data_IF_961071191202
#
_entry.id   IF_961071191202
#
_cell.length_a   1.000
_cell.length_b   1.000
_cell.length_c   1.000
_cell.angle_alpha   90.00
_cell.angle_beta   90.00
_cell.angle_gamma   90.00
#
_symmetry.space_group_name_H-M   'P 1'
#
loop_
_entity.id
_entity.type
_entity.pdbx_description
1 polymer ?
#
# COMPACT_ATOMS: atom_id res chain seq x y z
N UNK A 1 28.95 6.09 -29.58
CA UNK A 1 30.03 5.36 -28.82
C UNK A 1 29.72 4.04 -28.18
N UNK A 2 30.45 3.19 -27.77
CA UNK A 2 30.05 1.71 -27.22
C UNK A 2 29.69 2.14 -26.11
N UNK A 3 29.86 2.99 -25.28
CA UNK A 3 29.04 3.30 -23.53
C UNK A 3 27.72 3.67 -24.26
N UNK A 4 27.06 4.46 -25.59
CA UNK A 4 25.58 4.87 -25.37
C UNK A 4 24.84 3.65 -26.04
N UNK A 5 25.80 2.77 -26.78
CA UNK A 5 24.73 1.82 -27.16
C UNK A 5 24.66 0.37 -26.10
N UNK A 6 25.67 0.18 -25.13
CA UNK A 6 25.34 -0.06 -23.65
C UNK A 6 23.86 0.12 -23.01
N UNK A 7 24.03 1.37 -22.97
CA UNK A 7 22.72 2.11 -22.16
C UNK A 7 21.36 1.78 -22.74
N UNK A 8 21.28 2.16 -24.05
CA UNK A 8 20.11 1.63 -24.50
C UNK A 8 19.56 0.33 -24.89
N UNK A 9 20.62 -0.35 -24.70
CA UNK A 9 20.14 -2.28 -24.99
C UNK A 9 20.02 -2.51 -23.40
N UNK A 10 20.36 -1.63 -22.27
CA UNK A 10 20.28 -2.63 -20.74
C UNK A 10 18.95 -1.83 -20.36
N UNK A 11 18.75 -0.74 -20.77
CA UNK A 11 17.26 0.04 -20.04
C UNK A 11 16.17 -0.83 -20.21
N UNK A 12 16.26 -1.45 -21.87
CA UNK A 12 14.94 -2.30 -22.23
C UNK A 12 14.85 -3.41 -21.77
N UNK A 13 15.85 -4.08 -21.62
CA UNK A 13 16.38 -5.43 -20.76
C UNK A 13 15.87 -5.16 -19.51
N UNK A 14 16.23 -4.37 -18.35
CA UNK A 14 15.79 -4.24 -17.32
C UNK A 14 14.13 -3.85 -17.40
N UNK A 15 13.77 -3.46 -17.97
CA UNK A 15 12.62 -3.17 -18.63
C UNK A 15 11.97 -4.58 -18.61
N UNK A 16 11.64 -5.46 -19.10
CA UNK A 16 11.35 -7.00 -19.25
C UNK A 16 11.73 -7.63 -18.42
N UNK A 17 13.09 -7.85 -17.29
CA UNK A 17 13.30 -8.23 -16.27
C UNK A 17 12.27 -7.94 -14.97
N UNK A 18 11.98 -6.37 -15.05
CA UNK A 18 11.21 -6.30 -13.80
C UNK A 18 9.78 -6.74 -14.20
N UNK A 19 9.15 -6.70 -15.64
CA UNK A 19 8.08 -6.83 -16.12
C UNK A 19 7.80 -8.08 -15.42
N UNK A 20 8.67 -9.25 -15.88
CA UNK A 20 8.62 -10.94 -16.10
C UNK A 20 8.62 -11.13 -13.83
N UNK A 21 9.16 -10.08 -13.47
CA UNK A 21 9.38 -10.26 -11.64
C UNK A 21 8.09 -10.01 -11.25
N UNK A 22 7.39 -8.70 -11.60
CA UNK A 22 6.12 -8.46 -11.13
C UNK A 22 4.83 -9.68 -11.90
N UNK A 23 5.05 -9.86 -13.09
CA UNK A 23 4.40 -10.54 -13.73
C UNK A 23 4.10 -11.88 -13.24
N UNK A 24 5.19 -12.36 -12.46
CA UNK A 24 5.18 -14.06 -11.83
C UNK A 24 4.65 -13.28 -10.59
N UNK A 25 4.85 -12.32 -9.98
CA UNK A 25 5.03 -12.38 -8.25
C UNK A 25 3.53 -11.94 -8.19
N UNK A 26 2.36 -11.03 -8.92
CA UNK A 26 1.51 -10.65 -8.76
C UNK A 26 0.66 -11.14 -9.86
N UNK A 27 0.80 -11.78 -10.95
CA UNK A 27 -0.05 -12.21 -11.55
C UNK A 27 -0.11 -13.73 -11.44
N UNK A 28 0.52 -14.41 -11.63
CA UNK A 28 0.84 -16.20 -11.80
C UNK A 28 1.15 -16.63 -10.54
N UNK A 29 2.09 -16.60 -9.58
CA UNK A 29 2.71 -17.81 -8.74
C UNK A 29 2.52 -16.74 -7.59
N UNK A 30 2.19 -15.71 -7.31
CA UNK A 30 1.76 -14.57 -6.19
C UNK A 30 0.38 -14.74 -6.05
N UNK A 31 -0.64 -14.72 -7.43
CA UNK A 31 -1.72 -14.93 -7.08
C UNK A 31 -2.57 -16.16 -6.77
N UNK A 32 -2.30 -17.06 -7.38
CA UNK A 32 -1.87 -18.20 -6.68
C UNK A 32 -2.17 -18.68 -4.85
N UNK A 33 -1.14 -18.44 -4.92
CA UNK A 33 -0.85 -18.69 -3.30
C UNK A 33 -1.64 -17.68 -2.65
N UNK A 34 -1.59 -16.48 -3.13
CA UNK A 34 -2.80 -15.61 -2.19
C UNK A 34 -4.36 -15.80 -2.17
N UNK A 35 -4.99 -16.23 -3.03
CA UNK A 35 -6.25 -16.95 -3.24
C UNK A 35 -6.32 -17.69 -2.58
N UNK A 36 -5.32 -19.14 -2.39
CA UNK A 36 -5.50 -19.80 -1.52
C UNK A 36 -5.27 -19.63 0.04
N UNK A 37 -4.12 -18.74 0.27
CA UNK A 37 -4.11 -18.18 1.54
C UNK A 37 -5.41 -17.97 2.07
N UNK A 38 -6.34 -16.64 0.95
CA UNK A 38 -7.23 -15.78 1.27
C UNK A 38 -8.73 -16.85 1.43
N UNK A 39 -8.79 -17.91 0.09
CA UNK A 39 -10.33 -18.23 0.25
C UNK A 39 -9.95 -19.73 0.55
N UNK A 40 -9.24 -20.32 0.76
CA UNK A 40 -8.84 -21.78 1.00
C UNK A 40 -8.95 -21.94 2.89
N UNK A 41 -7.12 -21.29 3.38
CA UNK A 41 -7.21 -21.06 4.49
C UNK A 41 -7.84 -20.16 5.47
N UNK A 42 -7.90 -18.77 5.37
CA UNK A 42 -8.73 -17.86 6.03
C UNK A 42 -10.44 -18.12 5.83
N UNK A 43 -11.04 -18.43 4.83
CA UNK A 43 -12.76 -18.47 3.85
C UNK A 43 -12.82 -19.76 4.71
N UNK A 44 -12.45 -20.96 4.56
CA UNK A 44 -13.09 -21.90 4.27
C UNK A 44 -12.27 -22.57 5.87
N UNK A 45 -11.44 -22.78 6.34
CA UNK A 45 -10.81 -23.55 7.44
C UNK A 45 -10.74 -22.53 8.95
N UNK A 46 -10.60 -21.36 8.53
CA UNK A 46 -10.05 -20.68 9.66
C UNK A 46 -10.61 -19.68 10.58
N UNK A 47 -11.70 -19.03 9.45
CA UNK A 47 -12.57 -17.82 9.94
C UNK A 47 -13.87 -18.94 10.10
N UNK A 48 -14.96 -19.95 9.14
CA UNK A 48 -15.81 -20.82 9.94
C UNK A 48 -15.53 -21.48 11.07
N UNK A 49 -14.18 -22.07 11.25
CA UNK A 49 -13.84 -22.95 12.43
C UNK A 49 -13.78 -21.92 13.49
N UNK A 50 -13.39 -20.83 13.76
CA UNK A 50 -12.81 -20.19 14.69
C UNK A 50 -14.97 -19.62 15.22
N UNK A 51 -15.23 -19.32 14.30
CA UNK A 51 -16.46 -18.95 14.61
C UNK A 51 -17.80 -19.82 14.94
N UNK A 52 -17.72 -21.39 14.38
CA UNK A 52 -18.47 -22.51 15.38
C UNK A 52 -17.49 -22.95 16.62
N UNK A 53 -16.46 -22.52 17.09
CA UNK A 53 -15.90 -23.02 17.97
C UNK A 53 -16.75 -22.25 19.29
N UNK A 54 -16.87 -20.76 19.07
CA UNK A 54 -17.36 -19.82 19.69
C UNK A 54 -18.35 -19.80 19.91
N UNK A 55 -19.57 -20.33 18.88
CA UNK A 55 -20.62 -20.38 19.09
C UNK A 55 -20.97 -21.62 20.01
N UNK A 56 -20.48 -22.37 19.73
CA UNK A 56 -20.42 -24.03 20.77
C UNK A 56 -19.79 -23.75 22.74
N UNK A 57 -18.84 -22.42 22.06
CA UNK A 57 -18.65 -22.19 23.49
C UNK A 57 -19.63 -21.02 24.13
N UNK A 58 -20.56 -20.72 23.72
CA UNK A 58 -21.92 -19.94 24.06
C UNK A 58 -21.23 -18.34 24.12
N UNK A 59 -20.51 -18.05 23.34
CA UNK A 59 -19.73 -16.92 23.47
C UNK A 59 -21.16 -15.76 23.21
N UNK A 60 -20.97 -14.34 23.88
CA UNK A 60 -22.05 -13.51 23.10
C UNK A 60 -21.20 -12.92 21.84
N UNK A 61 -22.47 -12.68 21.01
CA UNK A 61 -22.20 -12.47 19.97
C UNK A 61 -21.48 -11.06 19.37
N UNK A 62 -21.58 -10.48 20.14
CA UNK A 62 -20.61 -8.83 20.14
C UNK A 62 -19.00 -9.90 20.35
N UNK A 63 -18.67 -10.65 20.91
CA UNK A 63 -17.59 -11.03 21.09
C UNK A 63 -16.92 -12.23 19.97
N UNK A 64 -17.71 -12.95 19.27
CA UNK A 64 -17.38 -13.49 18.44
C UNK A 64 -17.05 -12.60 16.74
N UNK A 65 -18.10 -11.38 16.95
CA UNK A 65 -17.72 -10.77 15.85
C UNK A 65 -16.54 -9.72 16.03
N UNK A 66 -16.23 -9.59 17.61
CA UNK A 66 -14.75 -8.53 17.54
C UNK A 66 -13.48 -9.81 17.04
N UNK A 67 -13.74 -11.15 17.70
CA UNK A 67 -12.37 -12.42 17.34
C UNK A 67 -12.66 -13.02 15.73
N UNK A 68 -13.49 -12.66 15.35
CA UNK A 68 -13.78 -13.20 13.88
C UNK A 68 -13.60 -12.20 13.00
N UNK A 69 -14.18 -11.19 13.05
CA UNK A 69 -14.73 -10.30 11.94
C UNK A 69 -13.35 -9.29 12.41
N UNK A 70 -13.08 -8.46 13.53
CA UNK A 70 -11.83 -7.48 13.84
C UNK A 70 -10.44 -8.44 13.93
N UNK A 71 -10.32 -9.60 14.36
CA UNK A 71 -8.62 -10.15 14.78
C UNK A 71 -8.56 -11.03 14.07
N UNK A 72 -9.21 -12.10 13.80
CA UNK A 72 -9.24 -12.81 12.50
C UNK A 72 -8.95 -12.37 11.21
N UNK A 73 -9.90 -11.90 10.93
CA UNK A 73 -10.32 -11.19 9.42
C UNK A 73 -8.81 -10.31 9.37
N UNK A 74 -8.78 -9.43 10.44
CA UNK A 74 -7.58 -8.38 10.39
C UNK A 74 -6.04 -9.22 10.35
N UNK A 75 -5.79 -10.46 10.72
CA UNK A 75 -4.96 -11.16 11.06
C UNK A 75 -5.11 -11.76 9.21
N UNK A 76 -5.93 -12.26 8.93
CA UNK A 76 -5.98 -12.94 7.78
C UNK A 76 -5.62 -11.67 6.31
N UNK A 77 -6.55 -10.54 6.47
CA UNK A 77 -5.75 -9.50 5.35
C UNK A 77 -4.55 -9.36 5.55
N UNK A 78 -3.64 -9.55 6.46
CA UNK A 78 -1.85 -9.55 6.06
C UNK A 78 -1.82 -10.53 5.80
N UNK A 79 -2.03 -11.91 6.44
CA UNK A 79 -1.02 -12.77 6.15
C UNK A 79 -1.16 -13.63 4.98
N UNK A 80 -2.62 -12.74 3.82
CA UNK A 80 -2.87 -13.49 2.55
C UNK A 80 -2.16 -12.66 1.54
N UNK A 81 -1.98 -11.58 1.91
CA UNK A 81 -1.11 -10.73 0.93
C UNK A 81 0.54 -10.87 1.20
N UNK A 82 1.17 -12.05 2.41
CA UNK A 82 2.45 -12.53 2.61
C UNK A 82 2.70 -13.27 1.12
N UNK A 83 2.13 -14.24 0.71
CA UNK A 83 2.42 -15.00 -0.30
C UNK A 83 3.17 -14.31 -1.20
N UNK A 84 2.39 -13.57 -1.59
CA UNK A 84 2.90 -12.52 -2.78
C UNK A 84 3.99 -11.84 -2.58
N UNK A 85 4.16 -11.33 -1.68
CA UNK A 85 5.38 -10.43 -1.37
C UNK A 85 6.39 -11.09 -0.85
N UNK A 86 6.39 -12.62 -0.28
CA UNK A 86 7.39 -13.77 -0.54
C UNK A 86 8.06 -13.63 -1.65
N UNK A 87 7.86 -14.03 -2.76
CA UNK A 87 7.42 -14.44 -4.12
C UNK A 87 8.02 -13.17 -5.07
N UNK A 88 7.70 -11.82 -4.31
CA UNK A 88 8.55 -10.50 -5.14
C UNK A 88 9.91 -10.61 -4.39
N UNK A 89 10.16 -10.77 -2.87
CA UNK A 89 11.29 -10.80 -2.25
C UNK A 89 12.07 -11.45 -2.90
N UNK A 90 12.10 -13.23 -3.23
CA UNK A 90 12.32 -13.64 -3.59
C UNK A 90 13.53 -13.21 -4.98
N UNK A 91 12.37 -13.24 -6.03
CA UNK A 91 12.86 -12.52 -6.85
C UNK A 91 13.91 -11.47 -6.76
N UNK A 92 13.55 -10.22 -6.24
CA UNK A 92 14.60 -8.65 -5.94
C UNK A 92 15.71 -10.02 -5.22
N UNK A 93 15.73 -10.35 -3.77
CA UNK A 93 16.94 -10.83 -3.55
C UNK A 93 17.77 -11.92 -4.63
N UNK A 94 17.11 -12.31 -5.17
CA UNK A 94 17.93 -12.75 -6.50
C UNK A 94 18.77 -12.30 -7.28
N UNK A 95 18.05 -10.83 -8.09
CA UNK A 95 18.43 -9.73 -8.83
C UNK A 95 19.36 -9.16 -7.41
N UNK A 96 19.33 -9.22 -6.94
CA UNK A 96 20.69 -8.35 -6.02
C UNK A 96 21.41 -8.83 -5.82
N UNK A 97 21.48 -10.45 -5.25
CA UNK A 97 22.58 -11.20 -5.08
C UNK A 97 23.58 -11.54 -5.69
N UNK A 98 23.03 -11.47 -7.55
CA UNK A 98 23.71 -11.98 -8.66
C UNK A 98 24.32 -10.66 -9.20
N UNK A 99 24.30 -9.39 -8.57
CA UNK A 99 25.24 -8.26 -8.87
C UNK A 99 24.17 -7.16 -9.63
N UNK A 100 23.23 -7.86 -10.53
CA UNK A 100 22.16 -7.28 -11.59
C UNK A 100 21.92 -5.77 -11.02
N UNK A 101 21.30 -5.33 -9.69
CA UNK A 101 20.87 -4.15 -9.26
C UNK A 101 21.99 -3.40 -8.83
N UNK A 102 22.91 -3.51 -8.94
CA UNK A 102 24.16 -2.42 -8.85
C UNK A 102 24.37 -1.94 -10.48
N UNK A 103 24.33 -2.70 -11.37
CA UNK A 103 24.47 -2.20 -12.69
C UNK A 103 23.47 -1.60 -12.98
N UNK A 104 22.31 -1.76 -12.77
CA UNK A 104 20.61 -0.75 -13.19
C UNK A 104 21.18 0.23 -12.17
N UNK A 105 21.50 -0.05 -10.98
CA UNK A 105 21.62 1.82 -10.30
C UNK A 105 22.65 2.27 -11.32
N UNK A 106 23.72 1.98 -11.17
CA UNK A 106 24.85 2.78 -12.21
C UNK A 106 24.26 3.87 -13.59
N UNK A 107 23.62 2.82 -14.26
CA UNK A 107 23.21 2.88 -15.65
C UNK A 107 21.81 4.65 -15.28
N UNK A 108 21.32 4.16 -14.04
CA UNK A 108 19.88 5.08 -13.43
C UNK A 108 20.55 6.38 -12.95
N UNK A 109 21.96 6.27 -12.73
CA UNK A 109 22.91 7.30 -12.27
C UNK A 109 22.74 8.81 -12.84
N UNK A 110 23.07 8.71 -14.19
CA UNK A 110 23.30 9.54 -14.95
C UNK A 110 21.46 10.45 -15.08
N UNK A 111 20.57 9.82 -14.88
CA UNK A 111 19.37 10.29 -14.89
C UNK A 111 18.99 10.77 -13.93
N UNK A 112 19.19 10.51 -12.54
CA UNK A 112 18.89 10.60 -11.55
C UNK A 112 19.28 11.63 -11.00
N UNK A 113 20.73 11.87 -11.53
CA UNK A 113 21.60 12.84 -10.93
C UNK A 113 21.18 14.70 -11.66
N UNK A 114 20.53 14.16 -12.47
CA UNK A 114 19.78 15.58 -13.07
C UNK A 114 18.29 16.18 -12.36
N UNK A 115 17.78 15.18 -11.73
CA UNK A 115 16.72 15.57 -10.45
C UNK A 115 17.23 15.77 -9.28
N UNK A 116 18.85 15.85 -8.49
CA UNK A 116 19.33 16.19 -7.58
C UNK A 116 19.31 14.83 -7.11
N UNK A 117 19.00 13.75 -7.02
CA UNK A 117 18.93 12.30 -6.63
C UNK A 117 20.25 11.39 -7.01
N UNK A 118 20.72 10.34 -5.76
CA UNK A 118 21.93 9.66 -6.63
C UNK A 118 21.34 8.58 -7.17
N UNK A 119 22.30 8.17 -7.95
CA UNK A 119 21.71 6.81 -8.79
C UNK A 119 21.65 5.37 -7.89
N UNK A 120 22.19 5.64 -6.17
CA UNK A 120 22.15 4.56 -5.34
C UNK A 120 20.21 4.77 -4.73
N UNK A 121 19.71 5.86 -5.03
CA UNK A 121 18.33 6.14 -5.08
C UNK A 121 17.67 4.94 -5.82
N UNK A 122 18.38 4.96 -6.80
CA UNK A 122 17.05 4.40 -7.63
C UNK A 122 17.00 2.53 -7.29
N UNK A 123 17.48 1.88 -6.34
CA UNK A 123 17.53 0.78 -5.14
C UNK A 123 16.18 0.90 -4.68
N UNK A 124 16.43 1.66 -3.58
CA UNK A 124 15.16 2.05 -2.69
C UNK A 124 14.14 2.24 -3.45
N UNK A 125 14.13 2.95 -4.49
CA UNK A 125 12.63 3.52 -5.02
C UNK A 125 12.40 1.96 -5.99
N UNK A 126 13.02 1.38 -6.24
CA UNK A 126 12.24 0.01 -6.95
C UNK A 126 12.20 -1.02 -5.88
N UNK A 127 12.51 -1.21 -4.64
CA UNK A 127 12.05 -2.15 -3.68
C UNK A 127 10.43 -1.35 -3.34
N UNK A 128 10.68 0.00 -2.82
CA UNK A 128 9.53 0.82 -2.97
C UNK A 128 8.11 0.22 -3.90
N UNK A 129 8.45 0.09 -5.19
CA UNK A 129 7.18 -0.26 -5.67
C UNK A 129 6.89 -1.42 -5.77
N UNK A 130 7.72 -2.60 -4.76
CA UNK A 130 6.66 -3.94 -4.22
C UNK A 130 6.14 -2.98 -3.27
N UNK A 131 6.85 -3.04 -2.05
CA UNK A 131 6.56 -2.50 -0.97
C UNK A 131 7.38 -1.20 -0.02
N UNK A 132 6.85 -0.08 0.21
CA UNK A 132 7.08 0.91 0.94
C UNK A 132 8.11 0.58 2.15
N UNK A 133 7.94 -0.14 2.80
CA UNK A 133 8.55 -0.96 4.13
C UNK A 133 9.97 -1.22 3.63
N UNK A 134 10.26 -1.90 2.94
CA UNK A 134 11.87 -2.78 2.35
C UNK A 134 12.64 -1.55 1.91
N UNK A 135 11.48 -0.93 0.56
CA UNK A 135 11.92 0.18 -0.19
C UNK A 135 12.28 1.47 0.78
N UNK A 136 12.48 1.95 1.59
CA UNK A 136 12.76 2.75 2.90
C UNK A 136 13.92 2.20 3.31
N UNK A 137 13.81 0.79 3.76
CA UNK A 137 14.83 0.41 4.53
C UNK A 137 15.99 0.20 3.96
N UNK A 138 16.13 0.15 2.31
CA UNK A 138 17.23 0.13 1.25
C UNK A 138 17.80 1.24 1.64
N UNK A 139 17.23 2.21 1.90
CA UNK A 139 17.55 3.49 1.71
C UNK A 139 19.30 3.61 2.42
N UNK A 140 19.73 2.25 3.73
CA UNK A 140 20.71 2.34 4.65
C UNK A 140 21.77 2.33 3.45
N UNK A 141 22.08 1.57 2.07
CA UNK A 141 22.73 1.58 1.63
C UNK A 141 23.12 2.94 0.70
N UNK A 142 23.15 3.82 1.03
CA UNK A 142 23.11 5.04 0.86
C UNK A 142 24.15 5.88 2.24
N UNK A 143 25.35 6.22 1.69
CA UNK A 143 26.25 6.98 2.62
C UNK A 143 25.95 8.54 2.92
N UNK A 144 25.96 8.60 1.80
CA UNK A 144 25.42 10.67 1.88
C UNK A 144 24.28 11.07 2.63
N UNK A 145 24.58 11.39 3.89
CA UNK A 145 23.08 11.32 4.42
C UNK A 145 21.83 12.74 4.05
N UNK A 146 22.40 13.46 3.39
CA UNK A 146 21.42 14.01 2.22
C UNK A 146 20.75 13.62 1.47
N UNK A 147 21.59 12.59 0.39
CA UNK A 147 21.12 11.81 -0.40
C UNK A 147 20.15 10.84 0.33
N UNK A 148 20.51 9.94 1.23
CA UNK A 148 19.59 9.07 1.99
C UNK A 148 18.00 9.81 2.48
N UNK A 149 18.18 11.17 2.99
CA UNK A 149 16.62 11.80 3.42
C UNK A 149 16.30 12.03 1.99
N UNK A 150 16.82 12.60 1.26
CA UNK A 150 16.28 12.46 0.17
C UNK A 150 15.39 11.42 -0.60
N UNK A 151 16.09 10.54 -0.61
CA UNK A 151 15.52 8.86 -1.41
C UNK A 151 14.06 8.91 -0.34
N UNK A 152 14.55 8.71 1.12
CA UNK A 152 13.20 8.14 2.28
C UNK A 152 12.45 9.03 2.19
N UNK A 153 12.20 10.37 1.78
CA UNK A 153 11.08 10.95 1.63
C UNK A 153 10.52 10.79 0.26
N UNK A 154 10.94 10.53 -0.93
CA UNK A 154 10.46 10.25 -1.98
C UNK A 154 10.25 8.90 -2.27
N UNK A 155 10.45 7.54 -1.89
CA UNK A 155 10.58 6.49 -2.16
C UNK A 155 8.97 6.01 -2.02
N UNK A 156 8.36 6.46 -1.27
CA UNK A 156 6.89 6.42 -1.28
C UNK A 156 5.98 6.89 -2.12
N UNK A 157 6.03 7.79 -2.95
CA UNK A 157 5.31 8.15 -4.12
C UNK A 157 5.44 6.79 -5.00
N UNK A 158 5.79 6.32 -5.24
CA UNK A 158 5.83 5.50 -6.31
C UNK A 158 4.39 4.41 -5.67
N UNK A 159 3.64 3.74 -6.70
CA UNK A 159 3.10 3.04 -6.64
C UNK A 159 3.21 1.83 -5.99
N UNK A 160 2.88 1.52 -4.70
CA UNK A 160 3.50 -0.15 -4.15
C UNK A 160 2.41 -1.04 -4.18
N UNK A 161 2.96 -2.40 -4.65
CA UNK A 161 1.36 -3.81 -4.45
C UNK A 161 -0.12 -2.84 -3.95
N UNK A 162 0.53 -2.44 -2.66
CA UNK A 162 -0.92 -2.22 -1.58
C UNK A 162 -2.15 -1.04 -2.17
N UNK A 163 -1.36 -0.47 -3.16
CA UNK A 163 -2.34 0.49 -4.17
C UNK A 163 -2.42 0.04 -5.51
N UNK A 164 -2.12 -1.07 -5.89
CA UNK A 164 -2.75 -1.87 -7.08
C UNK A 164 -4.46 -2.15 -6.53
N UNK A 165 -5.19 -2.82 -5.64
CA UNK A 165 -6.33 -2.79 -5.47
C UNK A 165 -7.30 -0.86 -5.68
N UNK A 166 -6.62 -0.04 -5.49
CA UNK A 166 -7.45 1.19 -5.23
C UNK A 166 -7.23 1.73 -6.86
N UNK A 167 -5.89 1.53 -7.95
CA UNK A 167 -6.01 1.68 -8.76
C UNK A 167 -7.59 0.53 -9.52
N UNK A 168 -7.21 -0.36 -9.29
CA UNK A 168 -8.23 -1.06 -10.33
C UNK A 168 -9.55 -0.77 -10.10
N UNK A 169 -9.99 -0.70 -8.71
CA UNK A 169 -10.94 0.08 -7.87
C UNK A 169 -11.57 1.11 -8.82
N UNK A 170 -10.84 2.02 -9.20
CA UNK A 170 -11.28 3.09 -9.59
C UNK A 170 -11.27 3.01 -11.08
N UNK A 171 -10.50 2.17 -11.90
CA UNK A 171 -10.17 2.08 -13.31
C UNK A 171 -11.55 1.39 -13.67
N UNK A 172 -12.34 0.23 -13.12
CA UNK A 172 -13.27 -0.32 -12.91
C UNK A 172 -14.68 0.35 -12.93
N UNK A 173 -14.41 0.54 -11.80
CA UNK A 173 -15.55 1.81 -11.31
C UNK A 173 -16.47 2.91 -12.12
N UNK A 174 -14.96 3.56 -12.70
CA UNK A 174 -15.35 4.98 -13.72
C UNK A 174 -14.79 4.79 -15.24
N UNK A 175 -13.73 3.83 -15.46
CA UNK A 175 -13.11 3.70 -16.60
C UNK A 175 -13.05 2.48 -17.43
N UNK A 176 -14.07 1.83 -17.27
CA UNK A 176 -14.36 0.88 -17.87
C UNK A 176 -12.99 -0.34 -17.96
N UNK A 177 -12.26 -0.43 -16.87
CA UNK A 177 -11.03 -1.40 -16.75
C UNK A 177 -10.09 -0.69 -17.92
N UNK A 178 -10.08 0.33 -18.35
CA UNK A 178 -8.98 1.37 -19.21
C UNK A 178 -7.54 1.28 -18.31
N UNK A 179 -7.06 0.06 -19.29
CA UNK A 179 -5.44 0.22 -18.63
C UNK A 179 -4.69 1.22 -18.07
N UNK A 180 -5.12 2.70 -19.08
CA UNK A 180 -4.37 3.84 -19.23
C UNK A 180 -4.36 4.68 -17.69
N UNK A 181 -5.20 3.98 -17.29
CA UNK A 181 -5.79 4.76 -15.28
C UNK A 181 -4.49 3.69 -14.65
N UNK A 182 -3.88 2.96 -14.85
CA UNK A 182 -2.45 2.23 -13.80
C UNK A 182 -1.63 2.67 -14.32
N UNK A 183 -1.05 3.14 -15.72
CA UNK A 183 -0.03 3.77 -16.54
C UNK A 183 0.00 4.99 -16.02
N UNK A 184 -1.16 5.52 -15.70
CA UNK A 184 -1.14 7.39 -15.51
C UNK A 184 -0.46 7.22 -14.18
N UNK A 185 -1.28 6.68 -13.11
CA UNK A 185 -1.08 6.76 -11.37
C UNK A 185 0.53 6.13 -11.45
N UNK A 186 1.58 5.63 -12.25
CA UNK A 186 2.87 5.48 -12.18
C UNK A 186 3.37 6.62 -12.86
N UNK A 187 3.11 7.12 -13.67
CA UNK A 187 3.36 8.52 -14.35
C UNK A 187 3.28 9.63 -13.16
N UNK A 188 2.11 9.66 -12.45
CA UNK A 188 1.67 10.74 -11.66
C UNK A 188 2.93 10.57 -10.22
N UNK A 189 3.44 9.01 -10.06
CA UNK A 189 3.87 8.78 -9.02
C UNK A 189 5.62 8.98 -9.35
N UNK A 190 6.00 8.87 -10.81
CA UNK A 190 7.11 8.93 -11.00
C UNK A 190 7.61 11.07 -11.18
N UNK A 191 6.82 11.60 -11.76
CA UNK A 191 6.27 12.95 -11.84
C UNK A 191 6.87 13.67 -10.54
N UNK A 192 5.78 12.94 -9.29
CA UNK A 192 6.02 13.58 -8.36
C UNK A 192 7.51 13.28 -7.77
N UNK A 193 8.06 12.60 -7.34
CA UNK A 193 9.88 11.71 -7.12
C UNK A 193 10.11 12.87 -7.96
N UNK A 194 10.20 13.24 -9.49
CA UNK A 194 11.17 14.15 -10.24
C UNK A 194 10.79 15.65 -9.70
N UNK A 195 9.25 16.05 -9.30
CA UNK A 195 8.91 17.23 -8.76
C UNK A 195 9.69 17.74 -7.45
N UNK A 196 9.57 16.66 -6.51
CA UNK A 196 10.09 16.74 -4.93
C UNK A 196 11.03 16.83 -5.26
N UNK A 197 12.23 16.02 -5.97
CA UNK A 197 13.48 15.97 -6.15
C UNK A 197 14.43 17.24 -6.27
N UNK A 198 13.21 18.21 -7.77
CA UNK A 198 13.69 19.24 -8.24
C UNK A 198 13.42 20.13 -6.73
N UNK A 199 12.09 20.56 -5.87
CA UNK A 199 11.88 21.39 -5.31
C UNK A 199 13.05 21.29 -3.95
N UNK A 200 13.30 19.99 -3.52
CA UNK A 200 14.11 19.39 -2.33
C UNK A 200 15.75 19.97 -2.67
N UNK A 201 16.10 19.75 -3.64
CA UNK A 201 17.13 20.40 -4.38
C UNK A 201 17.16 21.87 -4.19
N UNK A 202 16.74 22.50 -4.19
CA UNK A 202 16.21 24.00 -4.18
C UNK A 202 16.31 25.15 -3.17
N UNK A 203 15.91 23.95 -1.85
CA UNK A 203 15.81 24.09 -0.49
C UNK A 203 17.53 23.79 0.20
N UNK A 204 17.45 25.02 1.28
CA UNK A 204 18.99 25.34 1.62
C UNK A 204 19.40 24.28 2.40
N UNK A 205 18.41 23.24 2.58
CA UNK A 205 19.10 22.15 3.42
C UNK A 205 19.08 21.57 2.79
N UNK A 206 19.15 21.08 1.28
CA UNK A 206 19.62 19.71 0.35
C UNK A 206 20.17 20.60 -0.73
N UNK A 207 20.38 21.76 -0.76
CA UNK A 207 21.64 22.08 -1.65
C UNK A 207 22.81 21.67 -2.19
N UNK A 208 23.13 21.82 -3.21
CA UNK A 208 24.40 20.89 -3.13
C UNK A 208 24.09 20.01 -4.32
N UNK A 209 25.13 19.24 -4.98
CA UNK A 209 25.58 17.99 -6.08
C UNK A 209 25.57 16.86 -5.47
N UNK A 210 24.44 15.80 -5.96
CA UNK A 210 24.45 14.57 -5.57
C UNK A 210 25.92 13.93 -4.93
N UNK A 211 26.29 12.64 -4.46
CA UNK A 211 27.36 12.43 -4.21
C UNK A 211 27.93 11.56 -5.40
N UNK A 212 28.75 11.53 -6.11
CA UNK A 212 29.76 10.49 -6.77
C UNK A 212 28.84 9.33 -6.50
N UNK A 213 28.63 8.47 -7.64
CA UNK A 213 28.24 7.35 -7.74
C UNK A 213 29.67 6.28 -7.65
N UNK A 214 30.55 6.19 -6.49
CA UNK A 214 31.66 5.25 -6.74
C UNK A 214 31.28 4.01 -5.98
N UNK A 215 31.02 2.90 -7.18
CA UNK A 215 30.82 1.44 -6.67
C UNK A 215 31.39 0.24 -8.06
N UNK A 216 32.25 -0.32 -7.10
CA UNK A 216 32.68 -1.62 -7.65
C UNK A 216 31.48 -2.47 -8.03
N UNK A 217 31.20 -2.62 -9.03
CA UNK A 217 30.53 -3.16 -10.16
C UNK A 217 30.95 -4.82 -9.97
N UNK A 218 30.39 -5.28 -8.95
CA UNK A 218 30.45 -7.24 -8.47
C UNK A 218 30.81 -7.60 -10.29
N UNK A 219 31.20 -8.58 -9.92
CA UNK A 219 31.41 -9.60 -11.08
C UNK A 219 29.68 -10.45 -11.27
N UNK A 220 29.16 -10.83 -11.69
CA UNK A 220 28.02 -11.80 -12.22
C UNK A 220 28.23 -12.94 -11.29
N UNK A 221 27.82 -13.34 -10.68
CA UNK A 221 27.85 -14.63 -9.71
C UNK A 221 27.00 -15.41 -9.50
N UNK A 222 26.48 -16.61 -9.72
CA UNK A 222 25.19 -17.26 -8.89
C UNK A 222 25.52 -18.06 -7.53
N UNK A 223 23.69 -16.61 -7.19
CA UNK A 223 23.50 -16.90 -5.79
C UNK A 223 23.76 -17.76 -5.41
N UNK A 224 23.85 -18.31 -3.68
CA UNK A 224 23.62 -19.60 -3.75
C UNK A 224 22.29 -19.04 -2.69
N UNK A 225 21.40 -20.68 -2.80
CA UNK A 225 20.29 -20.52 -3.02
C UNK A 225 19.79 -20.55 -1.33
N UNK A 226 20.95 -20.36 -0.46
CA UNK A 226 20.46 -20.15 0.72
C UNK A 226 20.24 -19.21 1.08
N UNK A 227 21.30 -17.93 0.68
CA UNK A 227 21.76 -16.83 1.25
C UNK A 227 19.88 -16.39 0.32
N UNK A 228 19.08 -16.37 -0.47
CA UNK A 228 18.45 -16.00 -1.18
C UNK A 228 16.87 -16.05 -0.40
N UNK A 229 17.07 -17.44 -0.26
CA UNK A 229 15.93 -17.77 0.58
C UNK A 229 16.00 -17.22 2.19
N UNK A 230 17.31 -17.42 2.72
CA UNK A 230 17.79 -16.30 4.00
C UNK A 230 16.84 -14.46 3.76
N UNK A 231 17.65 -14.39 3.08
CA UNK A 231 17.10 -12.98 2.82
C UNK A 231 15.85 -12.73 2.22
N UNK A 232 14.92 -13.33 1.71
CA UNK A 232 13.72 -13.55 1.51
C UNK A 232 13.27 -13.60 2.69
N UNK A 233 13.42 -14.60 3.58
CA UNK A 233 12.90 -14.80 4.82
C UNK A 233 13.15 -13.85 5.86
N UNK A 234 14.07 -13.11 5.96
CA UNK A 234 14.17 -12.17 6.71
C UNK A 234 13.68 -10.64 6.67
N UNK A 235 13.14 -10.50 5.39
CA UNK A 235 12.64 -9.33 4.88
C UNK A 235 10.76 -9.85 5.04
N UNK A 236 10.66 -10.93 4.79
CA UNK A 236 9.06 -10.99 4.89
C UNK A 236 8.72 -11.07 6.54
N UNK A 237 9.39 -11.88 6.86
CA UNK A 237 9.21 -11.65 8.76
C UNK A 237 9.17 -10.43 9.23
N UNK A 238 10.36 -9.86 9.06
CA UNK A 238 10.56 -8.35 9.55
C UNK A 238 9.20 -7.69 8.89
N UNK A 239 8.49 -8.00 8.00
CA UNK A 239 7.38 -7.53 7.53
C UNK A 239 5.98 -7.72 8.35
N UNK A 240 6.28 -9.29 7.99
CA UNK A 240 4.61 -9.75 8.92
C UNK A 240 4.86 -9.67 10.42
N UNK A 241 6.23 -9.40 11.37
CA UNK A 241 6.25 -8.96 13.11
C UNK A 241 5.87 -7.53 12.60
N UNK A 242 6.05 -6.36 12.22
CA UNK A 242 5.75 -4.86 11.96
C UNK A 242 4.84 -4.71 11.58
N UNK A 243 4.21 -5.04 10.25
CA UNK A 243 3.01 -4.86 9.55
C UNK A 243 1.59 -5.61 10.43
N UNK A 244 1.97 -6.89 10.63
CA UNK A 244 1.05 -7.63 11.27
C UNK A 244 0.07 -6.97 11.87
N UNK A 245 1.27 -6.60 13.62
CA UNK A 245 0.58 -6.07 14.53
C UNK A 245 -0.02 -4.20 14.54
N UNK A 246 0.53 -3.74 13.54
CA UNK A 246 -0.18 -2.45 13.50
C UNK A 246 -1.80 -2.42 12.84
N UNK A 247 -1.47 -3.49 11.59
CA UNK A 247 -2.66 -3.39 11.09
C UNK A 247 -3.59 -4.47 11.87
N UNK A 248 -3.67 -5.15 12.23
CA UNK A 248 -4.42 -5.95 13.66
C UNK A 248 -5.12 -5.04 14.23
N UNK A 249 -4.37 -4.33 15.05
CA UNK A 249 -4.50 -3.15 15.74
C UNK A 249 -5.76 -2.32 15.56
N UNK A 250 -5.11 -2.02 14.07
CA UNK A 250 -6.12 -0.93 13.39
C UNK A 250 -7.28 -1.58 13.01
N UNK A 251 -7.03 -2.67 12.62
CA UNK A 251 -8.67 -3.49 12.47
C UNK A 251 -9.80 -3.90 13.80
N UNK A 252 -9.23 -4.05 14.84
CA UNK A 252 -9.83 -3.90 16.06
C UNK A 252 -10.52 -2.84 16.33
N UNK A 253 -9.72 -1.72 16.20
CA UNK A 253 -10.21 -0.20 16.64
C UNK A 253 -11.11 0.20 15.77
N UNK A 254 -10.85 0.17 14.10
CA UNK A 254 -12.04 0.19 12.93
C UNK A 254 -13.48 -0.84 13.21
N UNK A 255 -12.95 -1.57 13.68
CA UNK A 255 -14.44 -2.62 14.04
C UNK A 255 -15.02 -2.04 15.33
N UNK A 256 -14.03 -1.51 16.53
CA UNK A 256 -14.95 -0.78 17.21
C UNK A 256 -15.97 0.32 16.93
N UNK A 257 -15.24 1.44 16.13
CA UNK A 257 -15.24 2.37 15.65
C UNK A 257 -16.49 2.08 15.12
N UNK A 258 -16.76 1.28 14.10
CA UNK A 258 -17.75 1.24 12.97
C UNK A 258 -19.12 0.31 13.55
N UNK A 259 -19.12 -0.74 14.88
CA UNK A 259 -19.88 -0.92 15.75
C UNK A 259 -20.46 -0.64 16.95
N UNK A 260 -20.31 0.37 17.18
CA UNK A 260 -20.39 1.03 18.25
C UNK A 260 -20.81 2.70 17.84
N UNK A 261 -22.35 2.77 17.99
CA UNK A 261 -22.20 4.27 18.05
C UNK A 261 -23.53 4.94 19.45
N UNK A 262 -24.41 6.04 18.60
CA UNK A 262 -25.52 6.89 19.26
C UNK A 262 -26.54 6.16 18.48
N UNK A 263 -27.48 4.86 18.66
CA UNK A 263 -28.47 4.55 18.49
C UNK A 263 -29.84 4.70 19.98
N UNK A 264 -30.52 5.75 19.38
CA UNK A 264 -31.75 6.49 20.40
C UNK A 264 -31.28 7.12 21.31
N UNK A 265 -30.15 7.65 20.98
CA UNK A 265 -29.93 8.58 22.16
C UNK A 265 -29.08 8.31 23.40
N UNK A 266 -28.36 6.81 23.10
CA UNK A 266 -27.80 5.95 24.09
C UNK A 266 -26.81 5.50 22.77
N UNK A 267 -25.42 5.61 23.81
CA UNK A 267 -24.41 4.78 23.26
C UNK A 267 -24.03 3.50 23.74
N UNK A 268 -24.38 2.90 22.61
CA UNK A 268 -23.51 1.11 22.59
C UNK A 268 -23.92 0.85 21.39
N UNK A 269 -23.49 -0.66 21.69
CA UNK A 269 -23.35 -1.62 20.18
C UNK A 269 -24.73 -1.01 18.98
N UNK A 270 -24.57 -0.99 17.98
CA UNK A 270 -25.34 -1.19 16.45
C UNK A 270 -25.57 -2.33 16.11
N UNK A 271 -27.12 -2.71 16.14
CA UNK A 271 -27.09 -3.54 15.43
C UNK A 271 -27.42 -3.60 13.61
N UNK A 272 -26.44 -3.90 13.13
CA UNK A 272 -27.02 -4.27 11.75
C UNK A 272 -27.08 -5.35 11.37
N UNK A 273 -27.55 -6.32 11.62
CA UNK A 273 -28.46 -7.58 11.88
C UNK A 273 -29.20 -8.20 10.29
N UNK A 274 -30.35 -8.10 9.73
CA UNK A 274 -30.88 -7.70 8.96
C UNK A 274 -31.51 -6.72 7.77
N UNK A 275 -30.59 -5.70 8.37
CA UNK A 275 -30.63 -3.99 7.76
C UNK A 275 -29.83 -4.43 6.34
N UNK A 276 -31.22 -3.96 5.54
CA UNK A 276 -30.80 -3.49 3.84
C UNK A 276 -31.20 -2.58 3.13
N UNK A 277 -30.28 -1.49 2.17
CA UNK A 277 -30.68 -0.61 1.50
C UNK A 277 -30.17 0.69 2.71
N UNK A 278 -31.35 1.34 2.48
CA UNK A 278 -31.39 2.73 3.29
C UNK A 278 -31.20 2.55 4.42
N UNK A 279 -32.09 1.35 5.47
CA UNK A 279 -31.84 1.38 6.51
C UNK A 279 -30.22 1.15 7.03
N UNK A 280 -30.03 0.24 6.33
CA UNK A 280 -28.47 -0.06 7.04
C UNK A 280 -27.52 1.40 6.68
N UNK A 281 -27.64 1.83 5.85
CA UNK A 281 -27.16 3.33 5.23
C UNK A 281 -27.40 4.35 6.82
N UNK A 282 -28.60 4.30 7.22
CA UNK A 282 -29.11 5.13 8.26
C UNK A 282 -28.70 4.92 9.72
N UNK A 283 -28.43 3.11 9.81
CA UNK A 283 -27.67 2.68 10.91
C UNK A 283 -26.18 3.20 10.91
N UNK A 284 -25.36 2.82 10.14
CA UNK A 284 -23.96 3.38 9.57
C UNK A 284 -23.88 4.79 9.89
N UNK A 285 -24.74 5.65 9.43
CA UNK A 285 -24.69 7.15 10.32
C UNK A 285 -24.50 7.61 11.45
N UNK A 286 -25.02 6.23 12.20
CA UNK A 286 -24.71 6.79 13.77
C UNK A 286 -23.92 6.41 14.17
N UNK A 287 -22.85 5.34 13.61
CA UNK A 287 -21.65 4.70 14.66
C UNK A 287 -20.45 5.92 14.43
N UNK A 288 -19.75 5.85 15.67
CA UNK A 288 -18.83 6.59 15.83
C UNK A 288 -17.69 6.83 14.64
N UNK A 289 -17.54 6.15 13.75
CA UNK A 289 -16.16 6.10 12.63
C UNK A 289 -17.15 7.04 12.18
N UNK A 290 -18.56 6.98 11.33
CA UNK A 290 -19.04 8.03 11.20
C UNK A 290 -19.31 9.15 11.04
N UNK A 291 -19.60 9.74 12.33
CA UNK A 291 -19.06 10.79 13.26
C UNK A 291 -17.64 11.63 13.08
N UNK A 292 -16.74 10.84 13.55
CA UNK A 292 -15.55 11.38 12.83
C UNK A 292 -14.95 11.63 11.37
N UNK A 293 -15.48 10.29 10.86
CA UNK A 293 -15.67 11.12 8.88
C UNK A 293 -16.10 11.82 8.53
N UNK A 294 -17.45 12.49 9.33
CA UNK A 294 -18.53 13.55 9.02
C UNK A 294 -17.82 15.02 9.47
N UNK A 295 -16.68 14.44 10.55
CA UNK A 295 -16.00 15.92 11.52
C UNK A 295 -14.58 16.34 10.41
N UNK A 296 -14.11 15.13 9.96
CA UNK A 296 -12.89 15.56 8.91
C UNK A 296 -13.27 15.20 7.24
N UNK A 297 -14.11 15.16 6.66
CA UNK A 297 -15.23 15.36 5.72
C UNK A 297 -14.63 16.73 5.03
N UNK A 298 -14.80 17.86 5.55
CA UNK A 298 -15.02 18.96 4.92
C UNK A 298 -13.30 19.66 4.89
N UNK A 299 -12.46 18.83 5.43
CA UNK A 299 -10.96 19.35 5.12
C UNK A 299 -11.10 18.42 3.66
N UNK A 300 -11.68 17.55 3.09
CA UNK A 300 -11.48 16.58 1.79
C UNK A 300 -12.13 17.56 0.72
N UNK A 301 -13.12 18.44 1.30
CA UNK A 301 -14.05 19.60 0.01
C UNK A 301 -13.93 19.99 -0.98
N UNK A 302 -12.64 20.47 -0.82
CA UNK A 302 -11.69 21.29 -2.19
C UNK A 302 -11.40 20.27 -3.12
N UNK A 303 -11.28 18.86 -2.92
CA UNK A 303 -10.86 18.15 -3.88
C UNK A 303 -12.19 17.18 -4.32
N UNK A 304 -13.07 17.68 -3.65
CA UNK A 304 -14.66 17.42 -4.64
C UNK A 304 -14.96 16.00 -4.32
N UNK A 305 -14.91 15.81 -3.90
CA UNK A 305 -15.11 13.79 -3.32
C UNK A 305 -15.84 13.35 -2.38
N UNK A 306 -16.43 15.05 -1.17
CA UNK A 306 -16.93 14.87 -0.13
C UNK A 306 -18.10 15.16 -0.38
N UNK A 307 -18.72 15.39 -1.52
CA UNK A 307 -19.88 16.19 -2.30
C UNK A 307 -21.06 15.71 -1.52
N UNK A 308 -22.06 15.93 -1.12
CA UNK A 308 -23.40 14.94 -0.98
C UNK A 308 -23.40 14.18 0.26
N UNK A 309 -24.50 13.55 0.37
CA UNK A 309 -24.64 12.54 2.16
C UNK A 309 -23.64 11.64 2.69
N UNK A 310 -22.94 11.45 1.59
CA UNK A 310 -22.08 9.79 1.49
C UNK A 310 -20.62 10.82 1.81
N UNK A 311 -20.15 11.67 1.86
CA UNK A 311 -19.00 11.99 1.07
C UNK A 311 -18.06 11.68 2.88
N UNK A 312 -18.72 11.53 3.97
CA UNK A 312 -18.19 10.81 4.89
C UNK A 312 -17.75 9.30 4.49
N UNK A 313 -18.18 8.37 3.88
CA UNK A 313 -17.28 7.11 3.76
C UNK A 313 -16.05 7.35 2.91
N UNK A 314 -16.04 8.60 1.85
CA UNK A 314 -14.89 8.45 1.37
C UNK A 314 -13.60 9.25 2.20
N UNK A 315 -14.00 10.29 3.13
CA UNK A 315 -13.08 10.50 3.93
C UNK A 315 -12.20 9.23 5.10
N UNK A 316 -13.73 8.92 5.65
CA UNK A 316 -13.26 7.14 6.23
C UNK A 316 -12.01 6.61 5.02
N UNK A 317 -12.74 6.22 4.21
CA UNK A 317 -12.11 5.09 3.48
C UNK A 317 -10.70 5.76 3.04
N UNK A 318 -10.23 7.11 2.87
CA UNK A 318 -8.85 7.76 3.14
C UNK A 318 -8.10 7.39 3.95
N UNK A 319 -8.67 7.81 5.17
CA UNK A 319 -8.22 7.76 6.38
C UNK A 319 -7.87 6.51 6.77
N UNK A 320 -8.41 5.53 6.96
CA UNK A 320 -8.20 3.87 6.68
C UNK A 320 -7.02 3.40 5.79
N UNK A 321 -7.01 3.98 4.60
CA UNK A 321 -5.66 4.00 3.64
C UNK A 321 -4.75 4.83 4.41
N UNK A 322 -5.02 5.81 5.57
CA UNK A 322 -3.36 5.67 6.64
C UNK A 322 -2.83 4.77 6.95
N UNK A 323 -3.81 3.82 7.68
CA UNK A 323 -3.49 2.44 8.40
C UNK A 323 -2.64 1.19 7.23
N UNK A 324 -3.37 1.05 6.56
CA UNK A 324 -2.92 -0.16 5.09
C UNK A 324 -3.59 0.70 4.64
N UNK A 325 -2.79 0.46 2.91
CA UNK A 325 -3.31 1.33 1.43
C UNK A 325 -4.89 0.03 1.22
N UNK A 326 -4.43 -1.32 0.75
CA UNK A 326 -5.19 -2.10 0.65
C UNK A 326 -6.66 -2.35 1.72
N UNK A 327 -6.84 -1.80 2.38
CA UNK A 327 -8.06 -1.47 3.44
C UNK A 327 -8.56 -0.47 3.16
N UNK A 328 -8.47 0.49 1.71
CA UNK A 328 -9.20 1.39 1.16
C UNK A 328 -10.72 0.29 0.38
N UNK A 329 -10.59 -0.41 -0.65
CA UNK A 329 -11.19 -1.34 -0.84
C UNK A 329 -12.44 -1.92 0.17
N UNK A 330 -11.61 -2.43 0.86
CA UNK A 330 -12.65 -3.53 2.37
C UNK A 330 -12.88 -2.35 2.58
N UNK A 331 -12.62 -1.47 3.73
CA UNK A 331 -13.46 0.28 3.69
C UNK A 331 -14.91 0.31 2.94
N UNK A 332 -14.20 0.61 2.21
CA UNK A 332 -15.76 0.99 0.94
C UNK A 332 -16.50 -0.17 0.99
N UNK A 333 -16.62 -1.75 0.45
CA UNK A 333 -17.26 -2.53 0.64
C UNK A 333 -17.78 -2.68 1.84
N UNK A 334 -17.77 -2.33 3.42
CA UNK A 334 -18.57 -2.54 4.71
C UNK A 334 -19.08 -1.35 4.47
N UNK A 335 -18.42 -0.17 4.16
CA UNK A 335 -19.36 1.04 4.09
C UNK A 335 -20.78 1.28 3.30
N UNK A 336 -20.20 0.35 2.21
CA UNK A 336 -21.96 0.44 1.19
C UNK A 336 -22.39 -1.06 1.50
N UNK A 337 -21.94 -1.95 2.67
CA UNK A 337 -22.81 -3.10 3.35
C UNK A 337 -22.62 -4.50 2.50
N UNK A 338 -21.51 -4.90 2.09
CA UNK A 338 -21.05 -5.90 1.52
C UNK A 338 -19.98 -6.53 2.47
N UNK A 339 -20.43 -7.67 2.64
CA UNK A 339 -19.50 -8.50 3.79
C UNK A 339 -18.76 -8.91 3.33
N UNK A 340 -18.19 -9.29 2.26
CA UNK A 340 -17.43 -9.82 1.19
C UNK A 340 -16.99 -8.93 -0.29
N UNK A 341 -15.81 -8.44 -0.64
CA UNK A 341 -15.41 -7.73 -1.34
C UNK A 341 -14.51 -8.35 -2.08
N UNK A 342 -14.49 -8.28 -3.11
CA UNK A 342 -13.28 -8.35 -4.23
C UNK A 342 -12.15 -7.36 -4.13
N UNK A 343 -10.70 -7.89 -4.61
CA UNK A 343 -9.99 -6.97 -4.51
C UNK A 343 -9.57 -5.65 -5.40
N UNK A 344 -10.40 -5.95 -6.28
CA UNK A 344 -11.24 -4.92 -6.98
C UNK A 344 -12.28 -3.93 -6.71
N UNK A 345 -13.19 -4.49 -5.76
CA UNK A 345 -14.08 -4.10 -5.44
C UNK A 345 -15.34 -3.73 -6.08
N UNK A 346 -15.13 -4.94 -7.29
CA UNK A 346 -16.37 -5.08 -8.36
C UNK A 346 -17.81 -5.04 -8.14
N UNK A 347 -17.88 -5.61 -6.82
CA UNK A 347 -19.34 -5.68 -6.27
C UNK A 347 -20.42 -4.21 -6.02
N UNK A 348 -19.31 -3.20 -5.64
CA UNK A 348 -19.97 -1.73 -5.23
C UNK A 348 -19.93 -0.68 -6.43
N UNK A 349 -19.08 -1.21 -7.45
CA UNK A 349 -18.76 0.25 -8.45
C UNK A 349 -19.94 0.89 -9.06
N UNK A 350 -21.04 0.05 -8.88
CA UNK A 350 -22.19 1.28 -9.42
C UNK A 350 -22.88 1.79 -7.96
N UNK A 351 -22.47 1.38 -6.58
CA UNK A 351 -22.65 2.37 -5.76
C UNK A 351 -21.55 3.55 -5.75
N UNK A 352 -20.32 2.84 -5.66
CA UNK A 352 -19.16 3.87 -5.68
C UNK A 352 -19.32 5.05 -6.75
N UNK A 353 -19.71 4.64 -8.28
CA UNK A 353 -20.45 5.62 -9.88
C UNK A 353 -21.51 6.75 -9.22
N UNK A 354 -22.37 6.22 -8.58
CA UNK A 354 -23.40 7.38 -7.99
C UNK A 354 -23.09 8.51 -6.91
N UNK A 355 -21.99 8.00 -6.15
CA UNK A 355 -21.36 8.90 -5.22
C UNK A 355 -20.45 10.11 -5.57
N UNK A 356 -19.55 9.67 -6.90
CA UNK A 356 -18.62 10.85 -6.89
C UNK A 356 -18.71 10.48 -8.41
N UNK A 357 -18.22 11.88 -9.44
CA UNK A 357 -17.67 12.18 -10.73
C UNK A 357 -16.29 11.14 -10.76
N UNK A 358 -16.02 10.89 -12.16
CA UNK A 358 -14.75 9.85 -12.65
C UNK A 358 -14.05 11.22 -12.52
N UNK A 359 -13.92 12.83 -12.56
CA UNK A 359 -12.72 13.47 -12.22
C UNK A 359 -12.59 13.67 -10.66
N UNK A 360 -13.11 13.36 -9.63
CA UNK A 360 -13.20 13.07 -8.24
C UNK A 360 -12.63 11.79 -8.00
N UNK A 361 -13.16 10.80 -8.73
CA UNK A 361 -12.44 9.06 -8.43
C UNK A 361 -11.25 9.36 -8.97
N UNK A 362 -10.38 9.71 -9.95
CA UNK A 362 -9.78 10.15 -10.41
C UNK A 362 -8.86 10.78 -9.74
N UNK A 363 -9.04 12.12 -8.63
CA UNK A 363 -8.44 13.17 -7.88
C UNK A 363 -7.90 12.10 -6.51
N UNK A 364 -9.26 11.38 -6.37
CA UNK A 364 -8.99 10.44 -5.30
C UNK A 364 -7.85 9.56 -5.02
N UNK A 365 -8.09 8.68 -6.36
CA UNK A 365 -6.68 8.31 -6.89
C UNK A 365 -5.35 8.73 -6.54
N UNK A 366 -5.27 9.89 -7.44
CA UNK A 366 -4.58 10.78 -6.90
C UNK A 366 -3.90 11.12 -5.71
N UNK A 367 -4.62 11.43 -4.87
CA UNK A 367 -4.60 11.71 -3.26
C UNK A 367 -4.18 10.22 -2.25
N UNK A 368 -4.67 8.98 -3.02
CA UNK A 368 -3.99 7.74 -2.21
C UNK A 368 -2.79 7.45 -2.80
N UNK A 369 -2.34 8.13 -4.38
CA UNK A 369 -1.25 7.76 -4.39
C UNK A 369 -0.29 8.71 -3.64
N UNK A 370 -0.41 9.96 -3.49
CA UNK A 370 0.62 11.06 -3.15
C UNK A 370 0.78 11.10 -1.36
N UNK A 371 -0.48 11.04 -1.05
CA UNK A 371 -0.83 10.90 0.47
C UNK A 371 0.26 10.38 1.42
N UNK A 372 0.53 11.04 2.94
CA UNK A 372 1.28 10.01 3.55
C UNK A 372 1.28 8.35 3.88
N UNK A 373 2.44 8.29 3.15
CA UNK A 373 2.16 6.31 2.80
C UNK A 373 1.62 5.59 4.28
N UNK A 374 1.25 4.10 4.36
CA UNK A 374 0.83 3.35 5.55
C UNK A 374 1.77 3.23 6.85
N UNK A 375 1.14 3.19 8.09
CA UNK A 375 1.80 3.48 9.07
C UNK A 375 3.12 2.39 8.99
N UNK A 376 3.18 1.54 8.97
CA UNK A 376 4.22 0.48 8.75
C UNK A 376 5.64 1.09 7.89
N UNK A 377 5.11 2.00 6.74
CA UNK A 377 6.57 2.85 6.21
C UNK A 377 6.55 3.87 6.84
N UNK A 378 5.68 4.55 7.76
CA UNK A 378 6.04 5.81 8.01
C UNK A 378 6.88 5.28 9.43
N UNK A 379 6.26 4.18 10.35
CA UNK A 379 7.38 3.66 10.91
C UNK A 379 8.83 3.37 10.96
N UNK A 380 9.08 2.60 9.38
CA UNK A 380 10.10 2.68 8.63
C UNK A 380 10.87 4.16 8.25
N UNK A 381 9.76 5.41 7.87
CA UNK A 381 10.95 6.25 7.79
C UNK A 381 11.37 7.02 9.40
N UNK A 382 10.66 7.07 10.11
CA UNK A 382 10.63 7.45 11.51
C UNK A 382 12.21 6.71 11.84
N UNK A 383 12.45 5.62 11.41
CA UNK A 383 13.71 4.87 12.00
C UNK A 383 15.02 5.03 11.33
N UNK A 384 14.77 5.26 9.57
CA UNK A 384 15.72 5.43 9.02
C UNK A 384 16.26 7.14 9.20
N UNK A 385 15.45 8.03 9.34
CA UNK A 385 15.26 9.16 9.94
C UNK A 385 15.90 10.00 10.73
N UNK A 386 16.13 8.95 11.68
CA UNK A 386 16.59 8.69 13.14
C UNK A 386 16.51 10.43 13.83
N UNK A 387 15.63 11.08 13.51
CA UNK A 387 15.15 12.26 13.89
C UNK A 387 13.73 12.76 13.88
N UNK A 388 12.88 13.11 14.77
CA UNK A 388 11.50 13.74 14.70
C UNK A 388 11.25 14.81 13.79
N UNK A 389 12.17 15.75 13.78
CA UNK A 389 12.10 16.79 13.08
C UNK A 389 11.94 16.82 11.58
N UNK A 390 12.76 15.40 11.07
CA UNK A 390 12.87 14.90 9.37
C UNK A 390 11.46 14.09 9.38
N UNK A 391 11.18 13.62 10.62
CA UNK A 391 10.19 12.54 10.51
C UNK A 391 9.17 13.35 10.04
N UNK A 392 8.55 14.65 10.74
CA UNK A 392 7.41 15.31 10.31
C UNK A 392 7.52 16.12 8.85
N UNK A 393 8.48 16.63 8.71
CA UNK A 393 9.14 17.29 7.51
C UNK A 393 8.51 16.54 6.32
#
# INVERSE_FOLDING_TARGET
>A
SAASDVYKRQIPIFAVVMFLVYYVSVTTVGAILTDWTNDTLFGEWIIPGAQSLLENAGCAAWLTGLIVDGIISGVGAVLGFVPQMLVLFLFLAFLESCGYMARVAFIMDRIFRKFGLSGKSFIPMLIGSGCGVPGVMASRTIENDRDRKMTVMTTTFIPCGAKLPIIALIAGAFFDNAGWVAWSAYFVGVAAIVCSGIILKKTKMFAGDPAPFVMELPAYHWPTVGNVLRSMWERGWSFIKKAGTIITLSTIILWFLMNFGWADGSFGMLDFGDLEGAALEAAQAECVLAKIGSAIAWIFTPLGWTQGGNGWKMAVAAVSGLIAKENVVATFGMLFGFAEVAEDGAEFWGNLASVMTPIAAYGYLVFNLLCAPCFAAMGAIKREMNNTKWFWF
#
